data_IF_140326880685
#
_entry.id   IF_140326880685
#
_cell.length_a   1.000
_cell.length_b   1.000
_cell.length_c   1.000
_cell.angle_alpha   90.00
_cell.angle_beta   90.00
_cell.angle_gamma   90.00
#
_symmetry.space_group_name_H-M   'P 1'
#
loop_
_entity.id
_entity.type
_entity.pdbx_description
1 polymer ?
#
# COMPACT_ATOMS: atom_id res chain seq x y z
N UNK A 1 -9.71 13.77 -0.88
CA UNK A 1 -9.37 13.19 -1.56
C UNK A 1 -7.73 12.15 -1.79
N UNK A 2 -7.58 11.49 -1.35
CA UNK A 2 -6.19 11.09 -0.87
C UNK A 2 -4.89 11.06 -2.25
N UNK A 3 -3.75 11.40 -1.85
CA UNK A 3 -2.56 11.39 -2.72
C UNK A 3 -1.69 9.92 -2.53
N UNK A 4 -1.60 9.25 -3.67
CA UNK A 4 -1.03 7.62 -3.78
C UNK A 4 0.63 8.42 -4.09
N UNK A 5 1.42 7.71 -3.35
CA UNK A 5 2.94 7.61 -3.60
C UNK A 5 2.88 6.46 -3.34
N UNK A 6 4.06 6.09 -4.52
CA UNK A 6 4.58 4.27 -4.81
C UNK A 6 6.33 4.39 -4.62
N UNK A 7 6.51 3.36 -3.43
CA UNK A 7 7.68 2.76 -3.42
C UNK A 7 8.50 2.19 -4.79
N UNK A 8 9.91 2.34 -4.59
CA UNK A 8 10.44 1.56 -5.88
C UNK A 8 10.32 -0.04 -5.96
N UNK A 9 10.11 -0.98 -5.04
CA UNK A 9 9.48 -1.95 -4.47
C UNK A 9 8.34 -2.59 -4.95
N UNK A 10 7.39 -1.58 -4.84
CA UNK A 10 6.20 -1.38 -5.17
C UNK A 10 5.77 -1.83 -6.84
N UNK A 11 6.44 -0.55 -7.66
CA UNK A 11 6.20 -0.55 -8.99
C UNK A 11 7.15 -1.69 -9.82
N UNK A 12 8.24 -2.12 -8.82
CA UNK A 12 9.14 -3.28 -9.49
C UNK A 12 8.09 -4.47 -9.42
N UNK A 13 7.88 -4.39 -8.37
CA UNK A 13 6.80 -6.01 -8.00
C UNK A 13 4.97 -5.79 -8.46
N UNK A 14 4.58 -4.82 -9.05
CA UNK A 14 3.57 -4.19 -10.13
C UNK A 14 4.23 -4.56 -11.46
N UNK A 15 5.03 -4.06 -11.73
CA UNK A 15 5.75 -4.41 -13.44
C UNK A 15 5.77 -5.77 -13.58
N UNK A 16 6.27 -6.67 -12.85
CA UNK A 16 6.73 -7.98 -12.79
C UNK A 16 5.54 -8.82 -12.75
N UNK A 17 4.49 -8.37 -12.25
CA UNK A 17 3.23 -9.16 -11.89
C UNK A 17 2.21 -8.68 -12.96
N UNK A 18 2.23 -7.92 -13.43
CA UNK A 18 1.40 -7.43 -14.88
C UNK A 18 1.81 -7.57 -16.09
N UNK A 19 3.43 -7.61 -16.28
CA UNK A 19 4.18 -7.60 -17.47
C UNK A 19 3.04 -8.14 -18.79
N UNK A 20 2.37 -9.13 -18.49
CA UNK A 20 1.33 -9.72 -19.26
C UNK A 20 0.45 -9.92 -18.82
N UNK A 21 -0.50 -9.56 -17.93
CA UNK A 21 -1.32 -9.46 -16.75
C UNK A 21 -2.40 -7.89 -17.20
N UNK A 22 -2.80 -7.43 -18.35
CA UNK A 22 -3.72 -6.29 -18.68
C UNK A 22 -4.89 -5.83 -17.37
N UNK A 23 -5.67 -7.39 -17.21
CA UNK A 23 -6.77 -7.14 -16.26
C UNK A 23 -6.63 -7.35 -15.24
N UNK A 24 -5.11 -7.95 -14.62
CA UNK A 24 -4.90 -7.63 -13.21
C UNK A 24 -4.58 -6.13 -12.97
N UNK A 25 -3.43 -5.88 -14.26
CA UNK A 25 -2.97 -4.20 -14.04
C UNK A 25 -4.10 -3.28 -13.86
N UNK A 26 -5.39 -3.23 -14.19
CA UNK A 26 -6.67 -2.62 -14.11
C UNK A 26 -7.07 -2.69 -13.27
N UNK A 27 -7.25 -4.09 -12.39
CA UNK A 27 -8.13 -3.82 -11.34
C UNK A 27 -6.93 -3.57 -10.52
N UNK A 28 -5.71 -3.68 -9.96
CA UNK A 28 -4.77 -2.45 -9.35
C UNK A 28 -5.23 -1.12 -9.38
N UNK A 29 -5.06 -1.05 -10.84
CA UNK A 29 -5.05 0.87 -10.79
C UNK A 29 -6.35 1.39 -10.40
N UNK A 30 -7.63 0.16 -10.78
CA UNK A 30 -8.91 0.36 -10.34
C UNK A 30 -9.07 0.61 -9.04
N UNK A 31 -8.45 -0.29 -7.54
CA UNK A 31 -8.41 -0.28 -6.77
C UNK A 31 -7.90 0.94 -5.89
N UNK A 32 -6.79 1.61 -6.30
CA UNK A 32 -5.74 2.25 -6.41
C UNK A 32 -6.67 3.93 -6.33
N UNK A 33 -7.53 3.99 -7.63
CA UNK A 33 -8.23 5.22 -7.70
C UNK A 33 -9.70 4.75 -6.39
N UNK A 34 -10.35 3.91 -6.05
CA UNK A 34 -11.00 3.60 -5.27
C UNK A 34 -10.58 4.32 -3.99
N UNK A 35 -9.45 4.05 -3.82
CA UNK A 35 -8.17 4.55 -2.20
C UNK A 35 -8.02 5.97 -1.97
N UNK A 36 -8.13 6.21 -2.98
CA UNK A 36 -8.13 7.66 -2.99
C UNK A 36 -9.31 8.57 -2.35
N UNK A 37 -10.80 7.98 -2.42
CA UNK A 37 -12.02 8.37 -1.82
C UNK A 37 -12.00 7.98 -0.34
N UNK A 38 -11.41 6.84 -0.05
CA UNK A 38 -11.39 6.05 1.12
C UNK A 38 -10.13 4.85 1.31
N UNK A 39 -9.51 5.14 1.98
CA UNK A 39 -8.22 3.83 2.26
C UNK A 39 -8.56 3.31 3.23
N UNK A 40 -9.52 3.39 4.20
CA UNK A 40 -9.53 2.20 5.49
C UNK A 40 -10.76 1.44 4.45
N UNK A 41 -11.54 1.61 3.62
CA UNK A 41 -12.37 0.19 3.28
C UNK A 41 -12.20 -0.25 2.85
N UNK A 42 -12.16 -1.93 3.63
CA UNK A 42 -12.48 -3.18 3.40
C UNK A 42 -10.59 -3.28 3.78
N UNK A 43 -9.95 -2.83 4.59
CA UNK A 43 -8.60 -3.13 4.64
C UNK A 43 -8.54 -3.27 6.27
N UNK A 44 -7.24 -3.95 6.50
CA UNK A 44 -6.82 -4.70 7.54
C UNK A 44 -5.52 -3.73 7.97
N UNK A 45 -5.55 -3.45 9.52
CA UNK A 45 -4.19 -2.85 10.23
C UNK A 45 -3.57 -3.79 9.79
N UNK A 46 -2.19 -4.19 9.92
CA UNK A 46 -1.06 -4.78 10.44
C UNK A 46 -0.41 -5.06 11.13
N UNK A 47 0.30 -5.99 12.23
CA UNK A 47 0.59 -5.55 13.48
C UNK A 47 1.91 -6.36 13.41
N UNK A 48 2.72 -6.18 14.82
CA UNK A 48 3.69 -6.59 15.10
C UNK A 48 5.12 -6.63 14.31
N UNK A 49 5.41 -6.70 13.15
CA UNK A 49 6.72 -6.15 12.54
C UNK A 49 5.99 -4.91 11.52
N UNK A 50 5.23 -5.36 11.09
CA UNK A 50 4.05 -4.55 9.67
C UNK A 50 3.46 -3.37 10.78
N UNK A 51 3.29 -3.08 11.92
CA UNK A 51 2.87 -2.01 12.37
C UNK A 51 2.92 -1.10 11.76
N UNK A 52 1.78 0.03 11.69
CA UNK A 52 1.29 1.02 10.57
C UNK A 52 1.58 0.93 9.47
N UNK A 53 1.55 -0.59 8.75
CA UNK A 53 0.84 -0.39 7.43
C UNK A 53 -0.41 -1.14 7.28
N UNK A 54 -1.05 -1.28 6.40
CA UNK A 54 -2.11 -1.88 6.36
C UNK A 54 -2.24 -2.90 5.21
N UNK A 55 -2.95 -3.70 4.92
CA UNK A 55 -3.21 -4.64 3.70
C UNK A 55 -4.91 -4.45 2.97
N UNK A 56 -5.14 -4.19 1.83
CA UNK A 56 -6.18 -4.33 0.98
C UNK A 56 -5.86 -5.55 0.34
N UNK A 57 -7.40 -6.05 -0.22
CA UNK A 57 -7.18 -7.52 -1.10
C UNK A 57 -7.61 -6.73 -2.30
N UNK A 58 -6.97 -7.00 -3.93
CA UNK A 58 -7.49 -6.99 -5.14
C UNK A 58 -7.41 -8.87 -5.57
N UNK A 59 -8.78 -9.54 -5.65
CA UNK A 59 -8.82 -10.69 -6.12
C UNK A 59 -7.53 -11.55 -5.15
N UNK A 60 -6.92 -12.39 -5.72
CA UNK A 60 -6.08 -12.96 -4.92
C UNK A 60 -4.60 -12.20 -4.82
N UNK A 61 -4.39 -11.52 -5.23
CA UNK A 61 -3.17 -10.36 -4.60
C UNK A 61 -4.15 -9.25 -3.39
N UNK A 62 -2.30 -9.02 -2.88
CA UNK A 62 -2.37 -7.91 -1.73
C UNK A 62 -1.89 -6.86 -1.90
N UNK A 63 -2.40 -5.53 -1.45
CA UNK A 63 -1.74 -4.16 -1.10
C UNK A 63 -0.89 -3.89 -0.59
N UNK A 64 -0.05 -3.56 0.08
CA UNK A 64 0.38 -3.13 1.58
C UNK A 64 1.13 -1.64 1.31
N UNK A 65 0.53 -1.16 2.28
CA UNK A 65 0.88 0.18 2.18
C UNK A 65 0.03 1.20 3.52
N UNK A 66 0.73 2.26 3.65
CA UNK A 66 0.43 3.11 5.09
C UNK A 66 -0.34 3.98 4.50
N UNK A 67 -1.74 4.76 5.53
CA UNK A 67 -2.43 6.24 5.57
C UNK A 67 -1.38 7.04 6.31
N UNK A 68 -0.93 8.49 5.40
CA UNK A 68 -0.17 8.98 6.59
C UNK A 68 -0.52 9.99 7.60
N UNK A 69 -2.19 9.91 7.86
CA UNK A 69 -2.76 10.19 8.45
C UNK A 69 -3.19 9.41 9.55
N UNK A 70 -3.14 8.68 9.34
CA UNK A 70 -3.20 7.21 10.34
C UNK A 70 -1.57 6.93 11.30
N UNK A 71 -0.85 6.70 10.40
CA UNK A 71 0.82 6.85 10.65
C UNK A 71 1.49 7.88 11.83
N UNK A 72 0.97 9.30 11.75
CA UNK A 72 1.60 9.95 12.47
C UNK A 72 0.18 10.34 13.76
N UNK A 73 -1.07 10.13 13.49
CA UNK A 73 -2.08 10.09 14.56
C UNK A 73 -1.32 8.64 15.53
N UNK A 74 -0.81 7.98 14.96
CA UNK A 74 -0.70 6.58 15.78
C UNK A 74 1.07 6.68 16.22
N UNK A 75 2.01 7.65 15.96
CA UNK A 75 3.32 7.68 15.91
C UNK A 75 3.91 6.62 15.74
N UNK A 76 3.70 5.98 14.08
CA UNK A 76 4.14 4.72 13.38
C UNK A 76 5.17 5.19 12.38
N UNK A 77 5.63 6.23 12.58
CA UNK A 77 6.64 6.39 11.83
C UNK A 77 8.15 5.89 11.47
N UNK A 78 8.38 5.38 12.57
CA UNK A 78 9.85 4.75 12.70
C UNK A 78 9.14 3.05 12.09
N UNK A 79 7.77 2.58 12.09
CA UNK A 79 7.82 1.40 11.53
C UNK A 79 7.78 1.34 9.97
N UNK A 80 7.27 2.52 9.66
CA UNK A 80 6.89 2.89 8.06
C UNK A 80 8.18 2.92 7.39
N UNK A 81 10.05 3.36 7.83
CA UNK A 81 10.69 3.24 7.10
C UNK A 81 10.94 5.13 6.20
N UNK A 82 9.90 6.07 6.54
CA UNK A 82 9.71 6.99 5.72
C UNK A 82 10.56 8.00 5.98
N UNK A 83 11.66 7.77 5.14
CA UNK A 83 12.48 9.49 5.48
C UNK A 83 12.17 10.39 4.88
N UNK A 84 10.80 10.41 4.36
CA UNK A 84 10.62 12.10 3.49
C UNK A 84 9.15 12.07 4.21
N UNK A 85 8.70 11.93 5.49
CA UNK A 85 7.15 11.68 6.17
C UNK A 85 6.84 13.12 5.97
N UNK A 86 7.79 14.07 6.60
CA UNK A 86 7.38 15.53 6.75
C UNK A 86 7.25 16.28 5.25
N UNK A 87 7.57 15.72 4.46
CA UNK A 87 7.80 16.63 3.10
C UNK A 87 5.94 16.02 2.89
N UNK A 88 5.63 15.01 3.08
CA UNK A 88 4.62 14.61 2.30
C UNK A 88 2.51 15.01 2.64
N UNK A 89 2.06 15.22 2.44
CA UNK A 89 0.49 15.79 2.38
C UNK A 89 -0.09 15.08 3.89
N UNK A 90 -0.76 15.21 4.62
CA UNK A 90 -1.25 14.26 5.65
C UNK A 90 -2.17 12.92 5.21
N UNK A 91 -3.03 13.89 4.23
CA UNK A 91 -3.69 12.77 3.03
C UNK A 91 -3.11 12.10 2.54
N UNK A 92 -1.51 11.44 2.31
CA UNK A 92 -0.52 10.63 1.29
C UNK A 92 -1.00 9.05 1.90
N UNK A 93 -1.38 8.19 0.77
CA UNK A 93 -1.26 7.03 0.87
C UNK A 93 0.14 6.41 0.29
N UNK A 94 1.06 5.86 1.05
CA UNK A 94 2.30 5.32 0.39
C UNK A 94 2.10 3.52 0.14
N UNK A 95 2.13 3.83 -0.71
CA UNK A 95 2.14 1.56 -1.32
C UNK A 95 3.87 1.20 -1.34
N UNK A 96 3.95 0.26 -0.62
CA UNK A 96 5.19 -0.06 -0.50
C UNK A 96 5.49 -1.68 -1.02
N UNK A 97 3.87 -2.38 -1.39
CA UNK A 97 4.26 -3.57 -2.29
C UNK A 97 3.07 -4.20 -2.68
N UNK A 98 2.98 -5.18 -3.44
CA UNK A 98 2.48 -5.84 -3.91
C UNK A 98 2.38 -6.95 -4.34
N UNK A 99 1.73 -8.46 -4.02
CA UNK A 99 2.12 -9.99 -3.90
C UNK A 99 1.03 -10.57 -4.13
N UNK A 100 1.32 -11.69 -4.34
CA UNK A 100 -0.05 -12.97 -4.74
C UNK A 100 0.04 -13.25 -3.43
N UNK A 101 -1.24 -13.80 -2.53
CA UNK A 101 -1.34 -14.40 -1.42
C UNK A 101 -0.59 -15.30 -0.91
N UNK A 102 -0.36 -16.47 -1.98
CA UNK A 102 0.40 -17.38 -1.97
C UNK A 102 2.21 -16.84 -1.28
N UNK A 103 2.76 -16.49 -1.37
CA UNK A 103 3.78 -15.68 -1.49
C UNK A 103 3.80 -14.69 0.36
N UNK A 104 2.42 -15.00 1.30
CA UNK A 104 2.68 -14.37 2.47
C UNK A 104 3.11 -12.93 2.13
N UNK A 105 4.15 -13.07 3.86
CA UNK A 105 4.33 -11.28 4.06
C UNK A 105 6.04 -11.36 4.07
N UNK A 106 6.53 -12.76 3.82
CA UNK A 106 8.28 -12.92 4.03
C UNK A 106 8.87 -12.29 2.32
N UNK A 107 7.94 -11.31 1.66
CA UNK A 107 8.74 -10.02 0.79
C UNK A 107 8.92 -8.60 1.57
N UNK A 108 8.09 -8.76 2.65
CA UNK A 108 8.64 -7.21 3.36
C UNK A 108 9.44 -7.21 4.19
#
# INVERSE_FOLDING_TARGET
>A
MYVPFFSEDFKKHLEKLTKRDNILENRITNQIEDMKTDPFRNSIELTHELKGKRRVKVGDYRLVYAVCEECRKKGYENFNGCYDCESKPVNSIIFFDVFHRSKGYDLL
#
